data_IF_416644402513
#
_entry.id   IF_416644402513
#
_cell.length_a   1.000
_cell.length_b   1.000
_cell.length_c   1.000
_cell.angle_alpha   90.00
_cell.angle_beta   90.00
_cell.angle_gamma   90.00
#
_symmetry.space_group_name_H-M   'P 1'
#
loop_
_entity.id
_entity.type
_entity.pdbx_description
1 polymer ?
#
# COMPACT_ATOMS: atom_id res chain seq x y z
N UNK A 1 -3.25 14.09 -12.11
CA UNK A 1 -2.17 13.88 -11.30
C UNK A 1 -1.96 12.78 -11.11
N UNK A 2 -0.34 11.93 -10.72
CA UNK A 2 -0.31 10.76 -11.00
C UNK A 2 -0.34 10.26 -9.64
N UNK A 3 -0.85 9.83 -8.69
CA UNK A 3 -0.81 9.14 -7.62
C UNK A 3 0.08 7.94 -7.28
N UNK A 4 1.02 8.56 -6.53
CA UNK A 4 2.38 7.64 -6.45
C UNK A 4 1.87 6.57 -4.94
N UNK A 5 1.80 5.12 -5.48
CA UNK A 5 1.61 4.09 -4.73
C UNK A 5 2.38 3.35 -4.47
N UNK A 6 3.41 3.64 -3.34
CA UNK A 6 4.49 2.11 -3.29
C UNK A 6 3.88 1.66 -2.03
N UNK A 7 4.32 -0.20 -2.52
CA UNK A 7 3.75 -1.45 -1.64
C UNK A 7 5.02 -2.17 -1.53
N UNK A 8 5.55 -2.32 -0.36
CA UNK A 8 6.70 -3.24 0.16
C UNK A 8 5.74 -4.39 0.19
N UNK A 9 6.41 -5.30 0.09
CA UNK A 9 5.72 -6.97 0.23
C UNK A 9 6.93 -7.93 -0.42
N UNK A 10 6.31 -9.74 -0.12
CA UNK A 10 7.00 -10.63 -0.16
C UNK A 10 6.35 -11.04 -0.51
N UNK A 11 6.86 -12.55 -1.85
CA UNK A 11 5.82 -13.25 -2.91
C UNK A 11 5.06 -13.83 -1.84
N UNK A 12 5.44 -15.10 -0.78
CA UNK A 12 4.42 -15.23 -0.17
C UNK A 12 3.20 -15.04 0.58
N UNK A 13 3.43 -14.14 1.22
CA UNK A 13 2.82 -13.17 1.98
C UNK A 13 0.92 -13.01 1.43
N UNK A 14 -0.06 -13.54 2.20
CA UNK A 14 -1.21 -13.31 1.81
C UNK A 14 -2.01 -12.03 1.89
N UNK A 15 -1.60 -11.04 2.92
CA UNK A 15 -1.69 -9.91 3.48
C UNK A 15 -1.29 -9.27 2.14
N UNK A 16 0.05 -9.31 2.10
CA UNK A 16 0.22 -8.30 0.66
C UNK A 16 -0.81 -8.76 -0.67
N UNK A 17 -1.37 -9.84 -0.83
CA UNK A 17 -1.96 -9.68 -2.08
C UNK A 17 -3.15 -9.66 -1.95
N UNK A 18 -4.00 -9.18 -0.23
CA UNK A 18 -5.35 -8.30 -0.27
C UNK A 18 -5.20 -7.32 -0.48
N UNK A 19 -4.26 -6.51 0.14
CA UNK A 19 -3.61 -5.58 -0.13
C UNK A 19 -3.74 -4.98 -1.84
N UNK A 20 -2.85 -5.52 -1.95
CA UNK A 20 -2.89 -5.28 -3.65
C UNK A 20 -4.38 -5.60 -4.80
N UNK A 21 -5.16 -7.15 -4.35
CA UNK A 21 -6.86 -6.60 -4.50
C UNK A 21 -7.14 -5.60 -4.35
N UNK A 22 -7.37 -4.69 -3.03
CA UNK A 22 -7.88 -3.36 -2.74
C UNK A 22 -7.64 -2.52 -3.85
N UNK A 23 -6.03 -1.73 -3.82
CA UNK A 23 -5.66 -1.11 -4.69
C UNK A 23 -5.96 -1.43 -6.35
N UNK A 24 -6.47 -3.23 -7.07
CA UNK A 24 -6.44 -3.09 -8.06
C UNK A 24 -8.14 -2.77 -8.30
N UNK A 25 -8.88 -3.59 -7.19
CA UNK A 25 -10.47 -3.08 -7.40
C UNK A 25 -10.50 -1.46 -7.61
N UNK A 26 -9.99 -0.47 -6.71
CA UNK A 26 -9.65 0.59 -6.98
C UNK A 26 -9.07 0.93 -8.32
N UNK A 27 -8.59 0.31 -9.33
CA UNK A 27 -8.32 0.99 -10.13
C UNK A 27 -7.16 1.44 -9.96
N UNK A 28 -6.28 1.79 -9.12
CA UNK A 28 -4.95 2.34 -8.88
C UNK A 28 -3.59 1.18 -9.41
N UNK A 29 -2.75 2.74 -9.73
CA UNK A 29 -1.26 1.64 -10.34
C UNK A 29 -0.53 1.78 -8.88
N UNK A 30 0.05 0.51 -8.74
CA UNK A 30 1.05 1.03 -7.13
C UNK A 30 2.19 0.21 -8.06
N UNK A 31 3.48 0.53 -7.48
CA UNK A 31 4.86 0.36 -7.50
C UNK A 31 4.98 -1.00 -6.43
N UNK A 32 5.34 -2.17 -6.50
CA UNK A 32 5.32 -3.19 -5.78
C UNK A 32 7.00 -3.01 -5.37
N UNK A 33 7.84 -3.17 -4.33
CA UNK A 33 8.92 -3.46 -3.86
C UNK A 33 9.00 -4.93 -3.10
N UNK A 34 9.74 -5.66 -3.47
CA UNK A 34 10.02 -6.77 -2.80
C UNK A 34 11.21 -6.92 -1.93
N UNK A 35 10.53 -6.81 -0.28
CA UNK A 35 11.70 -6.85 0.55
C UNK A 35 12.09 -8.42 0.59
N UNK A 36 12.15 -9.22 -0.26
CA UNK A 36 13.08 -10.57 0.29
C UNK A 36 13.90 -10.98 -1.00
N UNK A 37 13.63 -9.54 -2.15
CA UNK A 37 14.27 -9.74 -3.39
C UNK A 37 15.56 -9.09 -2.90
N UNK A 38 15.15 -8.09 -2.73
CA UNK A 38 16.47 -6.47 -2.59
C UNK A 38 16.20 -6.11 -0.89
N UNK A 39 17.52 -6.30 -0.35
CA UNK A 39 17.55 -5.97 1.04
C UNK A 39 17.78 -4.65 1.13
N UNK A 40 17.66 -3.73 -0.11
CA UNK A 40 18.01 -2.23 -0.09
C UNK A 40 16.30 -1.39 0.09
N UNK A 41 15.16 -2.56 -0.51
CA UNK A 41 13.81 -2.51 -0.22
C UNK A 41 13.38 -2.24 1.19
N UNK A 42 14.21 -3.52 2.38
CA UNK A 42 13.68 -4.09 3.24
C UNK A 42 14.34 -2.58 3.91
N UNK A 43 15.63 -2.37 3.82
CA UNK A 43 16.21 -1.22 4.75
C UNK A 43 15.30 0.31 4.13
N UNK A 44 14.77 0.42 3.13
CA UNK A 44 14.22 1.42 2.95
C UNK A 44 12.49 1.86 3.42
N UNK A 45 11.57 0.42 3.54
CA UNK A 45 10.90 -0.11 4.15
C UNK A 45 10.91 0.53 5.84
N UNK A 46 11.76 0.10 6.30
CA UNK A 46 12.22 0.17 7.75
C UNK A 46 12.56 1.63 8.22
N UNK A 47 13.45 2.46 7.21
CA UNK A 47 13.62 3.75 7.86
C UNK A 47 12.41 4.47 7.70
N UNK A 48 11.68 3.94 6.85
CA UNK A 48 10.16 5.40 6.30
C UNK A 48 9.17 4.55 6.92
N UNK A 49 9.18 3.51 7.17
CA UNK A 49 7.52 3.21 8.02
C UNK A 49 8.09 2.83 9.94
N UNK A 50 9.21 2.50 10.01
CA UNK A 50 10.06 2.46 11.43
C UNK A 50 9.44 0.88 11.82
N UNK A 51 8.79 -0.03 10.63
CA UNK A 51 8.56 -1.44 11.26
C UNK A 51 9.17 -2.28 10.07
N UNK A 52 9.28 -3.20 10.88
CA UNK A 52 10.07 -4.46 10.26
C UNK A 52 9.18 -5.58 9.88
N UNK A 53 7.76 -5.10 9.71
CA UNK A 53 6.54 -6.27 9.02
C UNK A 53 5.90 -5.83 7.58
N UNK A 54 5.86 -6.53 6.76
CA UNK A 54 4.87 -6.41 5.81
C UNK A 54 3.45 -6.68 5.59
N UNK A 55 2.46 -6.39 5.13
CA UNK A 55 2.81 -5.40 3.70
C UNK A 55 3.15 -4.09 4.91
N UNK A 56 3.97 -3.06 3.62
CA UNK A 56 3.66 -1.51 4.51
C UNK A 56 3.47 -0.82 2.85
N UNK A 57 2.08 0.31 2.94
CA UNK A 57 1.72 0.50 1.80
C UNK A 57 2.37 2.19 2.27
N UNK A 58 2.95 2.92 1.17
CA UNK A 58 2.58 4.24 1.04
C UNK A 58 1.62 5.27 0.23
N UNK A 59 1.14 6.38 0.29
CA UNK A 59 0.19 6.66 -0.76
C UNK A 59 0.80 8.28 -0.54
N UNK A 60 0.97 9.02 -1.81
CA UNK A 60 2.00 10.35 -1.88
C UNK A 60 2.88 10.33 -0.74
N UNK A 61 3.75 9.23 -0.53
CA UNK A 61 4.66 9.52 0.53
C UNK A 61 3.92 9.46 1.86
N UNK A 62 2.96 9.44 2.45
CA UNK A 62 2.36 9.31 3.25
C UNK A 62 2.16 7.92 3.70
N UNK A 63 2.88 7.39 5.22
CA UNK A 63 2.64 6.22 5.19
C UNK A 63 1.59 6.04 6.07
N UNK A 64 0.53 4.82 5.31
CA UNK A 64 -0.48 4.35 5.01
C UNK A 64 -0.91 2.92 6.62
N UNK A 65 0.32 2.76 6.41
CA UNK A 65 0.23 0.97 7.35
C UNK A 65 0.26 -0.37 6.72
N UNK A 66 0.11 -1.51 6.90
CA UNK A 66 -0.07 -2.48 6.48
C UNK A 66 -1.74 -2.52 5.99
N UNK A 67 -1.84 -4.15 5.78
CA UNK A 67 -3.27 -4.45 4.85
C UNK A 67 -4.04 -3.77 5.82
N UNK A 68 -4.43 -4.41 7.12
CA UNK A 68 -5.72 -4.13 7.76
C UNK A 68 -5.86 -2.75 7.91
N UNK A 69 -4.86 -1.99 7.94
CA UNK A 69 -5.07 0.18 8.08
C UNK A 69 -5.06 0.34 6.71
N UNK A 70 -4.95 -0.30 5.74
CA UNK A 70 -5.41 -0.05 4.55
C UNK A 70 -6.94 -0.40 4.13
N UNK A 71 -7.44 -1.36 5.05
CA UNK A 71 -9.07 -2.24 4.58
C UNK A 71 -9.68 -0.66 5.27
N UNK A 72 -8.98 -0.46 6.55
CA UNK A 72 -9.84 0.31 7.74
C UNK A 72 -10.26 1.96 6.79
N UNK A 73 -8.97 1.93 6.07
CA UNK A 73 -9.37 3.50 5.18
C UNK A 73 -10.27 3.39 4.26
N UNK A 74 -10.11 2.40 3.53
CA UNK A 74 -11.32 1.93 2.42
C UNK A 74 -12.56 2.10 3.25
N UNK A 75 -12.96 1.19 4.10
CA UNK A 75 -14.34 1.42 4.97
C UNK A 75 -14.59 2.75 5.63
N UNK A 76 -13.89 3.43 6.02
CA UNK A 76 -13.98 5.41 5.95
C UNK A 76 -14.27 5.76 5.29
N UNK A 77 -14.14 5.65 3.52
CA UNK A 77 -13.93 6.23 2.76
C UNK A 77 -12.66 6.75 2.73
N UNK A 78 -11.64 6.63 3.08
CA UNK A 78 -10.59 8.04 3.20
C UNK A 78 -9.33 7.40 2.40
N UNK A 79 -9.40 6.30 2.22
CA UNK A 79 -8.67 6.02 1.12
C UNK A 79 -8.71 6.68 -0.13
N UNK A 80 -9.83 6.55 -1.24
CA UNK A 80 -10.27 7.08 -2.52
C UNK A 80 -10.16 8.61 -1.92
N UNK A 81 -9.96 9.31 -0.87
CA UNK A 81 -9.25 10.95 -0.90
C UNK A 81 -7.91 10.92 -1.12
N UNK A 82 -7.10 10.29 -0.56
CA UNK A 82 -5.99 9.44 -0.41
C UNK A 82 -5.56 9.12 -1.85
N UNK A 83 -5.61 8.48 -2.55
CA UNK A 83 -5.71 8.13 -3.82
C UNK A 83 -6.31 9.38 -4.53
N UNK A 84 -6.91 10.42 -4.65
CA UNK A 84 -7.18 11.64 -5.56
C UNK A 84 -8.40 11.30 -6.37
N UNK A 85 -9.33 9.97 -5.92
CA UNK A 85 -9.91 9.48 -6.43
C UNK A 85 -11.38 9.73 -5.90
N UNK A 86 -12.63 10.27 -6.85
CA UNK A 86 -13.79 10.48 -6.16
C UNK A 86 -14.64 8.83 -6.08
N UNK A 87 -15.10 8.56 -5.03
CA UNK A 87 -15.91 7.54 -4.52
C UNK A 87 -16.54 7.33 -5.76
N UNK A 88 -16.36 6.19 -6.71
CA UNK A 88 -17.21 5.69 -7.99
C UNK A 88 -18.73 5.38 -7.05
N UNK A 89 -19.52 6.56 -6.66
CA UNK A 89 -21.00 5.75 -6.47
C UNK A 89 -21.53 4.58 -6.90
N UNK A 90 -21.39 3.81 -6.63
CA UNK A 90 -22.47 2.50 -6.98
C UNK A 90 -23.91 2.70 -6.35
#
# INVERSE_FOLDING_TARGET
MTTDVLLYTTNWCPFCRRAKTLLKEKGVQWKELDIEADPVHRQAMTEASGRNTVPQIFINGTHVGGSDELFELDVRGELDKLLGRTPRAN
#
